data_IF_050843600562
#
_entry.id   IF_050843600562
#
_cell.length_a   1.000
_cell.length_b   1.000
_cell.length_c   1.000
_cell.angle_alpha   90.00
_cell.angle_beta   90.00
_cell.angle_gamma   90.00
#
_symmetry.space_group_name_H-M   'P 1'
#
loop_
_entity.id
_entity.type
_entity.pdbx_description
1 polymer ?
#
# COMPACT_ATOMS: atom_id res chain seq x y z
N UNK A 1 -5.53 6.35 -3.75
CA UNK A 1 -6.96 5.07 -4.21
C UNK A 1 -7.19 4.01 -2.81
N UNK A 2 -8.52 4.14 -2.85
CA UNK A 2 -8.56 3.47 -1.37
C UNK A 2 -9.40 2.18 -2.10
N UNK A 3 -9.09 1.97 -2.64
CA UNK A 3 -9.42 0.16 -3.31
C UNK A 3 -8.61 -0.69 -3.47
N UNK A 4 -9.24 -2.60 -2.81
CA UNK A 4 -8.76 -3.68 -3.07
C UNK A 4 -8.15 -3.69 -1.88
N UNK A 5 -8.16 -5.48 -1.43
CA UNK A 5 -7.43 -6.15 -0.80
C UNK A 5 -8.28 -6.59 0.94
N UNK A 6 -9.64 -6.24 0.64
CA UNK A 6 -10.37 -6.28 1.69
C UNK A 6 -10.90 -7.53 2.22
N UNK A 7 -10.13 -8.96 1.82
CA UNK A 7 -10.14 -9.94 1.55
C UNK A 7 -8.81 -10.28 2.95
N UNK A 8 -8.02 -9.54 3.06
CA UNK A 8 -6.85 -9.59 4.04
C UNK A 8 -7.26 -9.21 5.01
N UNK A 9 -8.09 -8.55 5.25
CA UNK A 9 -8.30 -8.10 6.18
C UNK A 9 -10.02 -8.45 6.88
N UNK A 10 -10.65 -9.63 6.66
CA UNK A 10 -11.44 -10.23 6.57
C UNK A 10 -12.68 -9.68 7.31
N UNK A 11 -13.42 -9.78 8.35
CA UNK A 11 -14.40 -8.99 8.90
C UNK A 11 -14.04 -8.46 10.05
N UNK A 12 -12.59 -7.57 10.23
CA UNK A 12 -12.58 -6.48 10.95
C UNK A 12 -13.00 -5.29 9.68
N UNK A 13 -13.06 -5.62 8.30
CA UNK A 13 -13.92 -4.79 7.31
C UNK A 13 -15.25 -4.91 7.38
N UNK A 14 -16.16 -3.63 7.63
CA UNK A 14 -18.06 -3.97 7.90
C UNK A 14 -18.35 -2.89 6.65
N UNK A 15 -18.81 -3.24 6.56
CA UNK A 15 -19.76 -1.88 5.59
C UNK A 15 -19.37 -0.60 5.98
N UNK A 16 -19.92 -0.70 7.41
CA UNK A 16 -20.12 0.48 7.67
C UNK A 16 -18.55 1.15 8.40
N UNK A 17 -17.43 0.38 8.01
CA UNK A 17 -16.11 0.80 8.28
C UNK A 17 -15.23 -0.02 7.31
N UNK A 18 -14.90 1.06 6.30
CA UNK A 18 -13.89 0.01 4.87
C UNK A 18 -12.54 0.00 5.63
N UNK A 19 -11.80 -0.63 5.21
CA UNK A 19 -10.62 -1.01 5.70
C UNK A 19 -9.47 0.36 5.76
N UNK A 20 -9.57 1.40 4.78
CA UNK A 20 -8.78 2.11 4.74
C UNK A 20 -8.90 3.53 5.64
N UNK A 21 -10.52 3.38 6.40
CA UNK A 21 -10.91 3.90 7.55
C UNK A 21 -10.80 3.20 8.84
N UNK A 22 -9.77 2.03 8.75
CA UNK A 22 -9.56 1.28 10.37
C UNK A 22 -8.17 2.37 10.80
N UNK A 23 -8.24 2.83 12.11
CA UNK A 23 -7.44 3.47 12.86
C UNK A 23 -6.10 3.08 13.07
N UNK A 24 -5.35 3.73 12.77
CA UNK A 24 -3.42 3.81 12.60
C UNK A 24 -3.30 4.79 13.06
N UNK A 25 -2.37 4.31 14.82
CA UNK A 25 -2.41 5.37 15.46
C UNK A 25 -3.63 6.24 15.98
N UNK A 26 -3.73 7.47 16.21
CA UNK A 26 -4.63 8.52 15.78
C UNK A 26 -5.25 8.48 15.16
N UNK A 27 -5.19 8.25 13.58
CA UNK A 27 -5.79 8.86 12.91
C UNK A 27 -6.31 7.73 11.41
N UNK A 28 -7.18 7.54 10.64
CA UNK A 28 -7.57 6.20 9.93
C UNK A 28 -6.49 6.11 8.69
N UNK A 29 -6.30 4.60 8.37
CA UNK A 29 -4.91 4.58 7.40
C UNK A 29 -5.33 5.29 6.00
N UNK A 30 -6.21 5.59 5.49
CA UNK A 30 -6.37 6.91 4.38
C UNK A 30 -5.49 8.17 4.59
N UNK A 31 -5.47 8.94 6.04
CA UNK A 31 -4.84 10.12 6.47
C UNK A 31 -3.38 9.79 5.90
N UNK A 32 -3.06 9.19 6.19
CA UNK A 32 -1.21 8.98 6.22
C UNK A 32 -0.62 8.61 4.76
N UNK A 33 -1.50 8.23 3.64
CA UNK A 33 -1.86 8.40 2.41
C UNK A 33 -1.88 9.82 1.83
N UNK A 34 -2.95 10.67 2.62
CA UNK A 34 -3.15 12.23 2.12
C UNK A 34 -1.92 13.05 2.78
N UNK A 35 -1.76 13.08 4.32
CA UNK A 35 -0.36 13.10 4.60
C UNK A 35 0.86 13.06 3.56
N UNK A 36 0.89 12.34 3.17
CA UNK A 36 2.21 12.05 1.92
C UNK A 36 2.18 12.80 0.72
N UNK A 37 0.67 13.10 0.18
CA UNK A 37 0.48 14.13 -1.11
C UNK A 37 0.45 15.25 -0.53
N UNK A 38 -0.40 15.80 0.64
CA UNK A 38 -0.19 16.70 1.14
C UNK A 38 1.71 17.44 1.42
N UNK A 39 2.31 16.98 2.03
CA UNK A 39 4.11 17.02 2.25
C UNK A 39 4.42 17.29 0.98
N UNK A 40 3.88 16.50 0.04
CA UNK A 40 4.72 16.80 -1.51
C UNK A 40 3.93 18.39 -2.24
N UNK A 41 3.27 19.04 -1.66
CA UNK A 41 2.72 19.85 -2.23
C UNK A 41 1.67 19.70 -2.85
N UNK A 42 1.15 18.79 -2.85
CA UNK A 42 -0.21 18.27 -3.73
C UNK A 42 -1.51 19.05 -3.35
N UNK A 43 -2.13 19.24 -4.27
CA UNK A 43 -3.39 20.15 -3.37
C UNK A 43 -4.98 18.83 -3.93
N UNK A 44 -5.09 18.94 -4.63
CA UNK A 44 -6.55 18.56 -5.72
C UNK A 44 -5.79 16.99 -5.35
N UNK A 45 -6.92 16.51 -4.60
CA UNK A 45 -7.03 15.17 -4.46
C UNK A 45 -8.31 14.28 -5.57
N UNK A 46 -8.27 13.01 -5.76
CA UNK A 46 -9.34 12.34 -5.98
C UNK A 46 -8.98 10.74 -5.37
N UNK A 47 -10.04 10.59 -4.09
CA UNK A 47 -10.19 9.76 -3.79
C UNK A 47 -11.16 8.54 -3.93
N UNK A 48 -10.51 7.56 -4.84
CA UNK A 48 -11.34 6.38 -5.00
C UNK A 48 -12.08 5.30 -4.13
N UNK A 49 -13.41 5.30 -3.72
CA UNK A 49 -13.51 4.20 -3.30
C UNK A 49 -14.33 3.15 -3.47
N UNK A 50 -14.29 2.02 -3.03
CA UNK A 50 -15.58 1.10 -3.53
C UNK A 50 -17.05 0.64 -3.00
N UNK A 51 -17.73 1.29 -3.77
CA UNK A 51 -18.88 0.98 -3.56
C UNK A 51 -19.84 2.33 -2.78
N UNK A 52 -20.68 2.78 -2.74
CA UNK A 52 -21.55 4.08 -2.22
C UNK A 52 -21.30 4.03 -0.91
N UNK A 53 -21.13 2.62 -0.01
CA UNK A 53 -20.99 2.78 1.63
C UNK A 53 -19.81 3.26 1.78
N UNK A 54 -18.73 2.64 1.37
CA UNK A 54 -17.12 3.16 1.05
C UNK A 54 -17.22 4.76 0.85
N UNK A 55 -17.76 5.23 -0.14
CA UNK A 55 -17.56 6.70 -0.59
C UNK A 55 -18.64 7.61 0.47
N UNK A 56 -19.82 7.00 1.08
CA UNK A 56 -20.54 8.04 1.95
C UNK A 56 -19.62 8.20 3.22
N UNK A 57 -18.89 6.73 3.90
CA UNK A 57 -18.37 7.14 4.95
C UNK A 57 -16.62 7.94 4.75
N UNK A 58 -16.48 7.88 3.70
CA UNK A 58 -15.18 9.22 3.39
C UNK A 58 -15.44 10.56 3.32
N UNK A 59 -16.53 10.89 2.44
CA UNK A 59 -17.49 11.92 2.48
C UNK A 59 -17.82 12.68 4.26
N UNK A 60 -18.36 11.76 4.63
CA UNK A 60 -18.85 11.74 6.43
C UNK A 60 -17.68 12.12 6.63
N UNK A 61 -16.48 11.27 6.88
CA UNK A 61 -15.73 11.50 7.73
C UNK A 61 -14.34 12.64 7.08
N UNK A 62 -14.09 13.36 5.89
CA UNK A 62 -13.80 14.58 5.26
C UNK A 62 -14.42 15.81 5.58
N UNK A 63 -15.91 15.70 6.30
CA UNK A 63 -16.44 17.03 6.37
C UNK A 63 -16.24 17.26 7.82
N UNK A 64 -15.87 15.79 8.32
CA UNK A 64 -15.85 15.87 10.21
C UNK A 64 -14.77 15.72 10.72
N UNK A 65 -13.82 15.22 10.27
CA UNK A 65 -12.38 14.63 11.21
C UNK A 65 -11.30 14.67 10.65
N UNK A 66 -11.32 15.38 9.30
CA UNK A 66 -10.36 15.77 8.31
C UNK A 66 -10.02 17.16 8.54
N UNK A 67 -8.60 17.23 8.99
CA UNK A 67 -7.83 18.56 9.54
C UNK A 67 -6.64 18.43 8.32
N UNK A 68 -6.39 17.84 7.23
CA UNK A 68 -5.20 18.42 6.38
C UNK A 68 -5.78 19.59 5.44
N UNK A 69 -4.60 20.02 4.40
CA UNK A 69 -5.07 20.84 3.53
C UNK A 69 -5.05 20.86 2.42
N UNK A 70 -5.69 18.88 1.74
CA UNK A 70 -5.40 18.70 0.63
C UNK A 70 -7.13 19.02 0.45
N UNK A 71 -7.52 19.81 -1.27
CA UNK A 71 -8.89 19.48 -1.47
C UNK A 71 -8.95 17.97 -1.94
N UNK A 72 -10.11 17.34 -1.29
CA UNK A 72 -10.21 15.68 -1.24
C UNK A 72 -12.03 15.85 -2.38
N UNK A 73 -11.77 15.05 -3.41
CA UNK A 73 -13.00 15.18 -3.99
C UNK A 73 -13.17 12.99 -3.83
N UNK A 74 -14.46 12.98 -3.28
CA UNK A 74 -14.74 11.34 -3.14
C UNK A 74 -14.89 10.88 -4.41
N UNK A 75 -15.12 9.69 -5.35
CA UNK A 75 -15.25 9.09 -6.48
C UNK A 75 -15.59 7.69 -5.82
N UNK A 76 -16.95 7.56 -6.50
CA UNK A 76 -17.61 6.27 -6.48
C UNK A 76 -16.91 5.00 -7.83
N UNK A 77 -16.00 4.17 -7.45
CA UNK A 77 -15.84 2.84 -7.88
C UNK A 77 -16.73 1.82 -7.50
N UNK A 78 -17.38 1.20 -8.87
CA UNK A 78 -17.81 -0.36 -8.62
C UNK A 78 -17.40 -1.41 -7.04
N UNK A 79 -18.56 -1.74 -6.82
CA UNK A 79 -17.31 -3.00 -5.71
C UNK A 79 -17.02 -4.02 -5.83
N UNK A 80 -16.49 -4.48 -6.78
CA UNK A 80 -15.82 -5.28 -7.76
C UNK A 80 -14.53 -4.86 -8.39
N UNK A 81 -14.54 -3.09 -8.45
CA UNK A 81 -13.79 -3.01 -9.32
C UNK A 81 -12.17 -3.29 -8.11
N UNK A 82 -11.03 -3.30 -8.70
CA UNK A 82 -9.88 -3.30 -8.42
C UNK A 82 -9.05 -1.87 -9.12
N UNK A 83 -7.70 -1.71 -8.64
CA UNK A 83 -6.80 -0.32 -9.08
C UNK A 83 -6.93 0.01 -10.45
N UNK A 84 -6.86 -0.53 -11.31
CA UNK A 84 -6.87 -0.18 -12.53
C UNK A 84 -8.55 0.47 -12.48
N UNK A 85 -9.45 -0.37 -12.27
CA UNK A 85 -10.72 0.07 -12.64
C UNK A 85 -10.69 1.19 -11.78
N UNK A 86 -10.59 1.36 -10.84
CA UNK A 86 -10.51 2.61 -9.89
C UNK A 86 -10.17 4.21 -10.52
N UNK A 87 -8.69 3.63 -10.97
CA UNK A 87 -8.23 4.86 -11.92
C UNK A 87 -8.77 4.91 -13.37
N UNK A 88 -9.49 3.84 -13.84
CA UNK A 88 -10.69 4.44 -14.93
C UNK A 88 -11.87 5.40 -14.39
N UNK A 89 -12.31 5.02 -13.40
CA UNK A 89 -13.82 5.94 -12.33
C UNK A 89 -13.32 7.65 -12.27
N UNK A 90 -11.89 7.31 -12.00
CA UNK A 90 -11.29 8.71 -11.77
C UNK A 90 -10.72 9.31 -13.15
N UNK A 91 -10.85 9.14 -14.01
CA UNK A 91 -10.19 9.45 -15.23
C UNK A 91 -10.85 11.14 -16.09
N UNK A 92 -12.38 10.21 -15.56
CA UNK A 92 -12.84 11.83 -16.18
C UNK A 92 -13.32 13.20 -15.43
N UNK A 93 -12.68 12.82 -14.08
CA UNK A 93 -12.40 13.96 -12.89
C UNK A 93 -11.09 14.64 -13.18
N UNK A 94 -10.36 13.77 -13.82
CA UNK A 94 -8.91 14.45 -13.73
C UNK A 94 -8.95 15.56 -14.91
N UNK A 95 -8.55 16.98 -14.10
CA UNK A 95 -7.93 17.97 -15.31
C UNK A 95 -7.63 17.93 -16.54
N UNK A 96 -7.82 18.58 -17.32
CA UNK A 96 -7.65 18.80 -18.74
C UNK A 96 -5.64 18.46 -19.20
N UNK A 97 -5.52 19.75 -18.11
CA UNK A 97 -4.05 20.33 -18.07
C UNK A 97 -3.30 19.91 -17.62
N UNK A 98 -3.83 18.24 -17.00
CA UNK A 98 -2.87 18.06 -15.95
C UNK A 98 -2.04 16.68 -17.29
N UNK A 99 -0.73 16.84 -17.32
CA UNK A 99 -0.18 15.60 -17.72
C UNK A 99 0.56 14.21 -17.19
N UNK A 100 0.73 14.67 -16.22
CA UNK A 100 1.22 13.89 -14.85
C UNK A 100 0.27 13.61 -14.13
N UNK A 101 -0.06 12.25 -13.83
CA UNK A 101 -1.10 11.67 -12.53
C UNK A 101 0.18 10.97 -10.84
N UNK A 102 0.14 11.48 -9.99
CA UNK A 102 0.44 10.74 -8.98
C UNK A 102 -0.99 9.80 -8.50
N UNK A 103 -0.35 8.54 -8.32
CA UNK A 103 -1.44 7.53 -7.62
C UNK A 103 -0.76 7.05 -6.69
N UNK A 104 -1.39 7.14 -5.83
CA UNK A 104 -0.97 6.56 -3.96
C UNK A 104 -2.11 5.27 -3.74
N UNK A 105 -1.86 4.25 -3.45
CA UNK A 105 -2.38 3.71 -2.31
C UNK A 105 -2.94 3.95 -1.12
N UNK A 106 -4.03 3.98 -0.75
CA UNK A 106 -4.65 4.40 0.75
C UNK A 106 -3.78 3.64 1.62
N UNK A 107 -3.32 2.49 1.86
CA UNK A 107 -2.66 2.22 2.66
C UNK A 107 -1.57 2.53 3.10
N UNK A 108 -0.62 3.30 2.43
CA UNK A 108 1.20 3.23 1.85
C UNK A 108 0.93 4.38 3.18
N UNK A 109 1.74 4.06 3.97
CA UNK A 109 2.66 4.90 5.13
C UNK A 109 4.20 5.38 4.45
N UNK A 110 4.31 6.33 4.31
CA UNK A 110 5.99 6.71 4.37
C UNK A 110 6.23 8.21 4.32
N UNK A 111 7.28 8.44 4.55
CA UNK A 111 8.11 9.45 5.01
C UNK A 111 9.03 10.09 3.49
N UNK A 112 8.47 9.48 2.42
CA UNK A 112 9.30 9.39 1.43
C UNK A 112 8.61 10.93 0.48
N UNK A 113 9.75 11.40 -0.22
CA UNK A 113 8.77 12.94 -0.69
C UNK A 113 8.22 12.04 -2.18
N UNK A 114 6.90 12.69 -2.11
CA UNK A 114 6.62 11.98 -3.32
C UNK A 114 7.28 13.18 -4.93
N UNK A 115 7.55 14.77 -3.91
CA UNK A 115 8.08 15.65 -5.26
C UNK A 115 9.61 14.84 -5.18
N UNK A 116 10.14 14.02 -4.47
CA UNK A 116 11.83 13.44 -4.97
C UNK A 116 11.33 12.10 -6.49
N UNK A 117 9.90 11.65 -5.96
CA UNK A 117 9.50 10.41 -7.18
C UNK A 117 9.39 11.41 -8.72
N UNK A 118 8.15 12.35 -7.98
CA UNK A 118 8.03 13.34 -9.12
C UNK A 118 9.15 13.85 -9.80
N UNK A 119 10.59 14.53 -8.94
CA UNK A 119 11.78 15.06 -9.75
C UNK A 119 11.87 13.60 -10.57
N UNK A 120 12.02 12.26 -10.44
CA UNK A 120 12.73 11.74 -11.10
C UNK A 120 12.13 11.09 -11.91
N UNK A 121 10.54 11.35 -11.97
CA UNK A 121 10.10 11.10 -13.49
C UNK A 121 9.90 12.00 -14.15
N UNK A 122 10.43 13.49 -14.42
CA UNK A 122 10.39 14.58 -14.77
C UNK A 122 11.87 14.60 -15.62
N UNK A 123 13.00 14.39 -14.75
CA UNK A 123 14.19 14.25 -15.02
C UNK A 123 14.59 13.05 -16.48
N UNK A 124 13.65 11.62 -16.02
CA UNK A 124 14.12 10.83 -17.53
C UNK A 124 13.06 10.78 -18.01
N UNK A 125 12.14 11.91 -18.38
CA UNK A 125 10.89 12.02 -19.09
C UNK A 125 10.20 10.48 -19.45
N UNK A 126 9.78 9.88 -17.56
CA UNK A 126 9.29 8.47 -17.82
C UNK A 126 8.02 8.66 -18.31
N UNK A 127 7.72 7.19 -18.99
CA UNK A 127 6.37 6.72 -19.00
C UNK A 127 5.48 6.85 -17.49
N UNK A 128 6.28 5.82 -16.43
CA UNK A 128 6.22 5.30 -15.06
C UNK A 128 6.73 5.81 -14.62
N UNK A 129 6.91 5.73 -13.27
CA UNK A 129 8.27 5.89 -12.29
C UNK A 129 7.31 5.46 -10.97
N UNK A 130 7.95 4.02 -10.49
CA UNK A 130 7.46 3.18 -9.20
C UNK A 130 8.49 3.74 -8.04
N UNK A 131 7.74 4.56 -6.82
CA UNK A 131 8.45 3.80 -5.61
C UNK A 131 8.51 2.80 -5.43
N UNK A 132 10.03 2.06 -4.93
CA UNK A 132 9.98 1.21 -4.55
C UNK A 132 11.34 1.13 -3.30
N UNK A 133 10.74 0.53 -2.43
CA UNK A 133 11.56 0.55 -0.73
C UNK A 133 11.92 -0.83 -0.43
N UNK A 134 12.99 -0.81 0.19
CA UNK A 134 13.30 -1.99 1.37
C UNK A 134 12.43 -2.84 1.72
N UNK A 135 11.77 -4.39 2.10
CA UNK A 135 10.85 -4.92 2.60
C UNK A 135 11.61 -4.59 4.11
N UNK A 136 10.77 -4.40 5.09
CA UNK A 136 10.72 -4.80 6.43
C UNK A 136 10.96 -5.69 6.99
N UNK A 137 11.80 -6.27 8.30
CA UNK A 137 11.97 -7.19 8.68
C UNK A 137 10.45 -8.49 9.14
N UNK A 138 9.30 -7.85 9.26
CA UNK A 138 8.07 -7.83 9.73
C UNK A 138 7.22 -8.55 8.33
N UNK A 139 7.70 -7.87 7.34
CA UNK A 139 7.23 -8.68 5.94
C UNK A 139 7.78 -9.53 5.79
N UNK A 140 8.88 -10.30 6.55
CA UNK A 140 10.03 -10.91 5.56
C UNK A 140 10.47 -12.19 6.74
N UNK A 141 8.74 -12.93 7.67
CA UNK A 141 9.11 -13.35 8.87
C UNK A 141 9.25 -14.94 8.41
N UNK A 142 8.94 -15.23 6.98
CA UNK A 142 9.34 -16.80 6.26
C UNK A 142 10.56 -16.51 5.50
N UNK A 143 11.53 -15.61 5.59
CA UNK A 143 12.68 -15.67 4.96
C UNK A 143 13.53 -16.35 5.43
N UNK A 144 13.68 -17.78 4.46
CA UNK A 144 14.40 -19.08 4.61
C UNK A 144 15.74 -18.67 3.92
N UNK A 145 16.92 -18.64 4.49
CA UNK A 145 18.24 -18.72 3.55
C UNK A 145 17.94 -19.54 2.38
N UNK A 146 18.26 -18.81 0.82
CA UNK A 146 18.05 -19.31 -0.22
C UNK A 146 16.71 -19.33 -1.06
N UNK A 147 15.71 -18.66 -0.15
CA UNK A 147 13.96 -18.80 -0.86
C UNK A 147 14.07 -17.29 -0.87
N UNK A 148 12.72 -16.94 -1.69
CA UNK A 148 12.55 -15.43 -1.82
C UNK A 148 11.60 -15.53 -0.55
N UNK A 149 11.07 -14.38 -0.26
CA UNK A 149 9.84 -14.04 0.97
C UNK A 149 8.30 -14.59 -0.08
N UNK A 150 8.02 -15.19 0.84
CA UNK A 150 6.55 -15.11 0.29
C UNK A 150 5.96 -13.64 -0.20
N UNK A 151 5.32 -13.95 -1.65
CA UNK A 151 4.77 -12.67 -2.02
C UNK A 151 5.82 -11.69 -2.04
N UNK A 152 7.01 -12.61 -2.75
CA UNK A 152 8.37 -11.54 -3.44
C UNK A 152 7.59 -10.81 -4.28
N UNK A 153 8.13 -10.18 -4.99
CA UNK A 153 7.89 -9.23 -6.29
C UNK A 153 9.20 -9.01 -6.77
N UNK A 154 9.66 -9.86 -8.04
CA UNK A 154 10.94 -9.72 -8.60
C UNK A 154 10.83 -8.40 -9.84
N UNK A 155 11.71 -7.61 -9.08
CA UNK A 155 12.01 -6.03 -9.97
C UNK A 155 13.46 -6.50 -10.61
N UNK A 156 13.30 -6.07 -11.81
CA UNK A 156 14.67 -5.78 -12.51
C UNK A 156 14.70 -4.29 -13.12
N UNK A 157 16.08 -3.88 -12.18
CA UNK A 157 17.00 -2.71 -12.41
C UNK A 157 18.01 -2.33 -12.89
N UNK A 158 18.58 -1.68 -13.85
CA UNK A 158 19.34 -1.18 -14.60
C UNK A 158 19.86 0.30 -14.02
N UNK A 159 20.33 0.80 -13.11
CA UNK A 159 20.54 1.68 -12.06
C UNK A 159 18.96 2.59 -11.71
N UNK A 160 18.31 3.44 -12.08
CA UNK A 160 17.15 3.61 -12.00
C UNK A 160 16.02 3.17 -12.87
N UNK A 161 16.42 2.69 -13.98
CA UNK A 161 15.48 2.01 -15.20
C UNK A 161 14.91 0.81 -14.68
N UNK A 162 13.62 0.87 -14.57
CA UNK A 162 12.61 -0.26 -14.46
C UNK A 162 12.26 -0.96 -15.52
N UNK A 163 12.91 -2.76 -15.61
CA UNK A 163 12.95 -3.25 -16.74
C UNK A 163 12.00 -4.35 -16.69
N UNK A 164 12.26 -5.03 -15.61
CA UNK A 164 11.49 -6.14 -14.84
C UNK A 164 10.20 -6.01 -13.71
N UNK A 165 8.83 -6.34 -13.94
CA UNK A 165 8.08 -6.19 -12.52
C UNK A 165 7.43 -7.33 -12.57
N UNK A 166 7.39 -8.09 -12.08
CA UNK A 166 6.64 -9.87 -11.75
C UNK A 166 6.73 -9.88 -10.39
N UNK A 167 5.24 -10.84 -9.91
CA UNK A 167 4.80 -11.13 -8.73
C UNK A 167 5.32 -13.00 -8.52
N UNK A 168 5.37 -13.29 -7.46
CA UNK A 168 5.53 -14.68 -7.21
C UNK A 168 4.63 -15.35 -7.78
N UNK A 169 3.95 -15.11 -7.96
CA UNK A 169 1.89 -15.83 -8.59
C UNK A 169 2.92 -16.26 -10.40
N UNK A 170 2.90 -14.99 -10.88
CA UNK A 170 3.49 -15.14 -12.26
C UNK A 170 5.16 -16.24 -12.39
N UNK A 171 5.56 -16.19 -11.58
CA UNK A 171 6.66 -16.84 -12.12
C UNK A 171 6.94 -18.18 -11.06
N UNK A 172 6.16 -19.27 -11.59
CA UNK A 172 6.01 -20.53 -10.83
C UNK A 172 7.33 -21.34 -10.63
N UNK A 173 8.67 -21.19 -11.72
CA UNK A 173 9.93 -21.69 -11.43
C UNK A 173 10.75 -21.67 -12.15
N UNK A 174 10.34 -20.57 -13.40
CA UNK A 174 11.16 -20.12 -14.46
C UNK A 174 10.85 -18.31 -15.08
N UNK A 175 11.88 -17.64 -14.11
CA UNK A 175 11.78 -16.05 -14.68
C UNK A 175 12.02 -16.07 -15.87
N UNK A 176 10.49 -15.69 -16.91
CA UNK A 176 11.31 -15.43 -18.01
C UNK A 176 11.88 -13.68 -18.53
N UNK A 177 12.82 -13.82 -18.69
CA UNK A 177 13.17 -12.35 -19.26
C UNK A 177 13.27 -12.58 -21.13
N UNK A 178 12.94 -11.40 -21.20
CA UNK A 178 12.94 -10.86 -22.74
C UNK A 178 14.06 -10.50 -23.75
N UNK A 179 13.84 -11.47 -24.65
CA UNK A 179 15.16 -10.76 -25.77
C UNK A 179 15.46 -9.60 -25.93
N UNK A 180 14.01 -8.55 -26.63
CA UNK A 180 14.46 -7.47 -26.86
C UNK A 180 14.86 -6.42 -25.44
N UNK A 181 14.50 -7.17 -24.78
CA UNK A 181 15.06 -6.43 -23.07
C UNK A 181 16.43 -6.64 -22.93
N UNK A 182 16.79 -7.45 -23.39
CA UNK A 182 18.34 -8.38 -22.99
C UNK A 182 19.42 -7.74 -23.99
N UNK A 183 18.81 -7.47 -25.10
CA UNK A 183 19.41 -6.89 -26.09
C UNK A 183 19.91 -5.38 -26.62
N UNK A 184 19.31 -4.60 -24.99
CA UNK A 184 19.05 -2.80 -25.16
C UNK A 184 19.61 -2.46 -23.94
N UNK A 185 20.28 -3.64 -22.53
CA UNK A 185 20.58 -3.31 -21.62
C UNK A 185 21.77 -4.82 -21.46
N UNK A 186 23.43 -4.01 -20.70
CA UNK A 186 24.42 -4.18 -20.87
C UNK A 186 24.02 -5.07 -19.38
N UNK A 187 23.32 -4.52 -18.26
CA UNK A 187 23.53 -4.68 -17.29
C UNK A 187 22.25 -5.23 -16.43
N UNK A 188 21.91 -5.63 -15.49
CA UNK A 188 20.71 -5.51 -13.93
C UNK A 188 20.82 -6.33 -13.54
N UNK A 189 20.34 -5.73 -12.55
CA UNK A 189 20.13 -6.66 -10.68
C UNK A 189 18.68 -6.95 -10.98
N UNK A 190 18.08 -8.16 -10.67
CA UNK A 190 16.84 -8.58 -10.30
C UNK A 190 16.84 -8.26 -8.70
N UNK A 191 16.22 -7.53 -7.91
CA UNK A 191 15.68 -7.75 -6.64
C UNK A 191 14.65 -8.35 -6.24
N UNK A 192 14.66 -9.39 -5.18
CA UNK A 192 13.37 -9.48 -4.13
C UNK A 192 13.18 -9.35 -2.80
N UNK A 193 13.73 -8.51 -2.40
CA UNK A 193 13.74 -7.98 -0.70
C UNK A 193 13.27 -6.61 -1.30
N UNK A 194 12.55 -5.78 -2.75
CA UNK A 194 11.74 -4.85 -2.71
C UNK A 194 10.52 -4.89 -2.30
N UNK A 195 9.61 -3.59 -1.71
CA UNK A 195 8.94 -3.91 -1.44
C UNK A 195 8.14 -2.99 -2.61
N UNK A 196 7.11 -2.87 -3.25
CA UNK A 196 6.21 -1.97 -4.32
C UNK A 196 5.20 -1.12 -2.82
N UNK A 197 5.79 0.35 -3.20
CA UNK A 197 5.38 0.87 -2.47
C UNK A 197 3.60 1.91 -2.78
N UNK A 198 3.04 1.36 -4.21
CA UNK A 198 2.67 1.27 -4.28
C UNK A 198 1.88 3.13 -4.60
N UNK A 199 3.38 3.88 -5.06
CA UNK A 199 2.66 5.07 -5.20
C UNK A 199 3.79 5.34 -6.64
N UNK A 200 2.75 5.61 -7.78
CA UNK A 200 3.47 5.64 -9.45
C UNK A 200 2.97 7.08 -9.37
N UNK A 201 4.33 7.18 -10.36
CA UNK A 201 3.73 8.91 -11.09
C UNK A 201 3.91 8.47 -12.43
N UNK A 202 2.65 8.47 -12.95
CA UNK A 202 2.45 8.23 -14.67
C UNK A 202 2.21 9.28 -15.48
N UNK A 203 2.63 9.21 -16.63
CA UNK A 203 2.28 9.97 -18.00
C UNK A 203 0.52 9.46 -18.11
N UNK A 204 -0.63 10.35 -18.14
CA UNK A 204 -1.48 10.74 -18.39
C UNK A 204 -1.88 10.25 -19.49
N UNK A 205 -1.33 10.66 -20.50
CA UNK A 205 -1.98 10.05 -22.17
C UNK A 205 -1.43 8.57 -22.19
N UNK A 206 -0.65 8.26 -21.83
CA UNK A 206 -0.48 6.94 -22.11
C UNK A 206 -0.90 5.83 -21.05
N UNK A 207 -1.48 6.31 -19.93
CA UNK A 207 -2.01 5.32 -19.28
C UNK A 207 -3.61 5.72 -19.33
N UNK A 208 -4.02 5.93 -19.94
CA UNK A 208 -5.43 6.71 -20.53
C UNK A 208 -5.12 5.80 -21.96
N UNK A 209 -4.96 5.60 -22.53
CA UNK A 209 -4.46 4.94 -23.74
C UNK A 209 -4.53 3.95 -23.69
N UNK A 210 -3.28 3.42 -22.95
CA UNK A 210 -3.39 1.79 -22.31
C UNK A 210 -4.55 1.30 -21.57
N UNK A 211 -5.09 1.85 -20.79
CA UNK A 211 -6.53 1.52 -20.09
C UNK A 211 -7.47 1.38 -20.62
N UNK A 212 -7.71 1.87 -22.00
CA UNK A 212 -9.04 2.18 -23.31
C UNK A 212 -8.93 0.93 -23.64
N UNK A 213 -7.49 0.91 -24.15
CA UNK A 213 -7.56 -0.13 -25.53
C UNK A 213 -7.36 -1.75 -24.69
N UNK A 214 -7.31 -1.88 -23.51
CA UNK A 214 -7.02 -2.88 -22.54
C UNK A 214 -8.01 -3.39 -21.35
N UNK A 215 -9.12 -3.04 -21.64
CA UNK A 215 -10.45 -3.02 -20.52
C UNK A 215 -10.28 -4.13 -19.92
N UNK A 216 -9.46 -5.53 -19.77
CA UNK A 216 -9.13 -6.69 -19.47
C UNK A 216 -8.37 -6.54 -18.00
N UNK A 217 -7.48 -5.36 -18.20
CA UNK A 217 -6.49 -5.21 -17.26
C UNK A 217 -7.42 -4.59 -15.93
N UNK A 218 -7.05 -5.12 -15.29
CA UNK A 218 -8.27 -5.02 -13.56
C UNK A 218 -6.92 -4.01 -12.41
N UNK A 219 -5.71 -4.77 -12.55
CA UNK A 219 -4.67 -4.35 -11.62
C UNK A 219 -3.63 -3.49 -11.77
N UNK A 220 -3.36 -2.30 -11.00
CA UNK A 220 -2.47 -1.36 -11.52
C UNK A 220 -1.04 -2.21 -11.37
N UNK A 221 -0.83 -2.80 -10.35
CA UNK A 221 0.43 -3.34 -10.05
C UNK A 221 0.78 -5.03 -10.78
N UNK A 222 -0.59 -5.41 -10.84
CA UNK A 222 0.29 -6.77 -11.75
C UNK A 222 -0.45 -6.67 -13.63
N UNK A 223 -1.38 -5.82 -13.52
CA UNK A 223 -1.84 -5.87 -15.35
C UNK A 223 -0.87 -4.23 -15.76
N UNK A 224 -1.19 -2.98 -15.46
CA UNK A 224 -0.70 -2.08 -16.19
C UNK A 224 0.76 -1.90 -16.11
N UNK A 225 1.24 -1.67 -15.19
CA UNK A 225 2.45 -1.59 -15.11
C UNK A 225 3.78 -2.26 -15.20
N UNK A 226 3.23 -3.95 -15.34
CA UNK A 226 4.11 -4.36 -15.79
C UNK A 226 4.08 -4.91 -17.42
N UNK A 227 2.93 -4.04 -17.94
CA UNK A 227 2.44 -4.06 -19.46
C UNK A 227 2.67 -2.35 -19.76
N UNK A 228 3.49 -1.49 -19.06
CA UNK A 228 4.18 -0.15 -19.37
C UNK A 228 5.43 -0.39 -19.26
N UNK A 229 6.08 -1.35 -18.68
CA UNK A 229 7.43 -1.79 -18.66
C UNK A 229 7.87 -2.80 -19.83
N UNK A 230 6.95 -3.29 -20.01
CA UNK A 230 7.13 -4.11 -21.50
C UNK A 230 7.13 -3.07 -22.19
N UNK A 231 5.94 -2.86 -22.69
CA UNK A 231 5.98 -1.53 -23.97
C UNK A 231 6.95 -0.91 -24.27
N UNK A 232 8.55 -0.52 -23.24
CA UNK A 232 9.32 0.28 -23.60
C UNK A 232 10.66 -0.78 -24.35
N UNK A 233 10.35 -1.66 -24.73
CA UNK A 233 10.83 -2.87 -25.48
C UNK A 233 10.45 -3.45 -26.54
N UNK A 234 9.07 -2.90 -27.12
CA UNK A 234 8.12 -3.36 -27.82
C UNK A 234 8.60 -2.58 -29.14
N UNK A 235 8.95 -3.70 -30.57
CA UNK A 235 9.62 -3.34 -31.79
C UNK A 235 8.40 -2.24 -32.58
N UNK A 236 8.76 -1.06 -32.69
CA UNK A 236 7.50 -0.04 -33.52
C UNK A 236 6.47 1.05 -32.77
N UNK A 237 7.00 1.64 -31.66
CA UNK A 237 6.34 2.12 -31.24
C UNK A 237 6.15 3.85 -31.81
N UNK A 238 6.75 3.61 -33.32
CA UNK A 238 6.55 4.60 -33.97
C UNK A 238 5.64 4.71 -34.84
N UNK A 239 4.40 4.33 -34.91
CA UNK A 239 3.80 4.33 -35.71
C UNK A 239 1.98 4.17 -35.13
N UNK A 240 1.47 5.24 -33.89
CA UNK A 240 0.39 5.61 -34.41
C UNK A 240 0.14 6.96 -34.71
N UNK A 241 -0.55 7.24 -36.00
CA UNK A 241 -0.49 8.11 -36.77
C UNK A 241 -0.77 7.87 -38.10
N UNK A 242 -1.49 7.39 -38.47
CA UNK A 242 -1.85 7.06 -39.99
C UNK A 242 -3.19 5.91 -39.83
N UNK A 243 -4.35 6.45 -39.86
CA UNK A 243 -5.67 5.54 -40.64
C UNK A 243 -5.57 5.25 -42.46
N UNK A 244 -5.48 4.13 -42.18
CA UNK A 244 -6.45 3.18 -43.12
C UNK A 244 -6.72 1.88 -43.36
N UNK A 245 -8.42 1.84 -43.35
CA UNK A 245 -9.21 0.82 -43.46
C UNK A 245 -8.53 -0.42 -44.34
N UNK A 246 -7.91 -1.27 -43.64
CA UNK A 246 -8.48 -2.27 -44.64
C UNK A 246 -8.80 -4.33 -43.77
N UNK A 247 -9.98 -4.70 -44.26
CA UNK A 247 -10.11 -6.05 -43.77
C UNK A 247 -9.04 -7.09 -43.66
N UNK A 248 -8.82 -8.21 -43.29
CA UNK A 248 -8.99 -9.75 -43.24
C UNK A 248 -8.26 -10.40 -42.13
N UNK A 249 -9.28 -11.58 -42.08
CA UNK A 249 -9.17 -12.91 -41.25
C UNK A 249 -8.19 -13.69 -41.65
N UNK A 250 -7.60 -14.18 -40.45
CA UNK A 250 -7.69 -15.32 -40.63
C UNK A 250 -6.58 -16.01 -39.67
N UNK A 251 -6.64 -16.64 -38.46
CA UNK A 251 -6.10 -18.32 -38.23
C UNK A 251 -4.51 -18.42 -37.98
N UNK A 252 -3.69 -19.16 -37.39
CA UNK A 252 -3.24 -19.96 -37.24
C UNK A 252 -1.63 -19.72 -36.99
N UNK A 253 -1.44 -20.78 -35.68
CA UNK A 253 -0.31 -20.32 -35.29
C UNK A 253 0.74 -21.82 -36.31
N UNK A 254 2.61 -21.53 -35.74
CA UNK A 254 3.09 -21.93 -36.55
C UNK A 254 3.89 -21.71 -38.04
N UNK A 255 4.58 -20.96 -38.16
CA UNK A 255 5.59 -21.65 -38.78
C UNK A 255 7.12 -20.39 -38.13
N UNK A 256 8.16 -21.60 -38.17
CA UNK A 256 9.39 -22.03 -38.68
C UNK A 256 10.39 -20.89 -38.83
N UNK A 257 11.41 -20.78 -38.33
CA UNK A 257 12.62 -20.93 -38.66
C UNK A 257 13.30 -20.69 -39.80
N UNK A 258 13.64 -19.34 -40.23
CA UNK A 258 14.16 -19.20 -41.46
C UNK A 258 15.01 -17.77 -42.35
N UNK A 259 14.24 -17.06 -41.20
CA UNK A 259 15.01 -15.46 -41.37
C UNK A 259 16.16 -15.14 -40.64
N UNK A 260 16.76 -15.60 -39.63
CA UNK A 260 17.59 -15.43 -38.50
C UNK A 260 19.00 -14.90 -38.96
N UNK A 261 19.81 -15.09 -40.10
CA UNK A 261 20.79 -14.75 -40.08
C UNK A 261 21.57 -13.30 -40.77
N UNK A 262 20.35 -12.41 -41.06
CA UNK A 262 20.89 -11.43 -41.73
C UNK A 262 20.42 -10.23 -40.75
N UNK A 263 19.95 -10.30 -39.56
CA UNK A 263 19.96 -9.34 -38.15
C UNK A 263 21.12 -9.60 -37.40
N UNK A 264 22.26 -10.31 -37.34
CA UNK A 264 23.46 -10.90 -36.24
C UNK A 264 24.44 -10.10 -36.31
N UNK A 265 24.65 -9.69 -37.67
CA UNK A 265 26.21 -9.09 -38.19
C UNK A 265 25.81 -7.33 -38.67
N UNK A 266 25.22 -6.76 -37.63
CA UNK A 266 25.19 -5.28 -37.75
C UNK A 266 26.32 -4.98 -37.13
N UNK A 267 27.13 -4.59 -37.49
CA UNK A 267 29.03 -3.99 -37.09
C UNK A 267 28.05 -2.48 -36.55
N UNK A 268 28.36 -2.16 -35.45
CA UNK A 268 28.60 -0.62 -34.95
C UNK A 268 29.47 0.38 -35.63
N UNK A 269 28.20 0.85 -36.19
CA UNK A 269 29.28 2.66 -36.90
C UNK A 269 28.83 3.32 -35.35
N UNK A 270 29.83 3.72 -34.58
CA UNK A 270 29.80 4.37 -33.87
C UNK A 270 29.06 6.18 -34.32
N UNK A 271 27.67 6.22 -33.96
CA UNK A 271 27.20 7.46 -34.34
C UNK A 271 27.39 8.29 -32.74
N UNK A 272 27.92 9.28 -33.31
CA UNK A 272 28.03 10.73 -32.56
C UNK A 272 27.26 11.53 -33.22
N UNK A 273 25.93 11.70 -32.76
CA UNK A 273 25.21 12.37 -33.21
C UNK A 273 23.83 12.59 -32.72
N UNK A 274 23.72 12.30 -31.65
CA UNK A 274 22.05 11.93 -30.99
C UNK A 274 21.68 13.03 -30.15
N UNK A 275 21.09 14.03 -31.31
CA UNK A 275 19.94 14.82 -31.53
C UNK A 275 18.93 13.84 -31.03
N UNK A 276 18.21 13.60 -29.93
CA UNK A 276 16.94 12.62 -29.73
C UNK A 276 16.12 13.33 -30.29
N UNK A 277 15.35 12.55 -31.21
CA UNK A 277 14.38 12.26 -32.11
C UNK A 277 13.25 12.24 -31.13
N UNK A 278 12.27 12.88 -31.69
CA UNK A 278 10.73 12.74 -30.76
C UNK A 278 9.75 11.62 -30.79
N UNK A 279 10.69 10.29 -31.16
CA UNK A 279 10.37 8.76 -31.35
C UNK A 279 11.05 8.00 -30.57
N UNK A 280 11.71 8.23 -29.68
CA UNK A 280 12.11 7.24 -28.56
C UNK A 280 11.41 6.59 -27.58
N UNK A 281 11.52 5.39 -27.28
CA UNK A 281 10.23 4.68 -26.46
C UNK A 281 10.83 5.32 -24.72
N UNK A 282 9.83 6.04 -24.49
CA UNK A 282 10.06 7.00 -23.32
C UNK A 282 10.21 5.26 -22.25
N UNK A 283 10.91 5.44 -20.70
CA UNK A 283 11.58 4.60 -20.02
C UNK A 283 10.37 4.90 -19.08
N UNK A 284 10.24 3.07 -18.04
CA UNK A 284 9.99 3.06 -16.93
C UNK A 284 10.67 3.75 -16.11
N UNK A 285 11.05 4.02 -14.97
CA UNK A 285 11.72 3.85 -13.41
C UNK A 285 11.26 3.62 -12.76
N UNK A 286 12.66 3.66 -11.51
CA UNK A 286 12.00 3.49 -10.35
C UNK A 286 12.89 4.74 -9.45
N UNK A 287 11.84 4.83 -8.71
CA UNK A 287 12.67 5.79 -7.74
C UNK A 287 13.03 4.76 -6.23
N UNK A 288 14.79 4.61 -5.45
CA UNK A 288 14.55 3.86 -4.65
C UNK A 288 14.58 4.53 -3.29
N UNK A 289 13.48 4.24 -2.29
CA UNK A 289 13.97 5.14 -0.79
C UNK A 289 14.86 4.67 -0.46
N UNK A 290 15.24 5.78 0.32
CA UNK A 290 16.52 5.82 0.59
C UNK A 290 16.45 4.89 2.06
N UNK A 291 17.63 4.30 2.17
CA UNK A 291 17.71 3.45 3.38
C UNK A 291 17.12 3.43 4.69
N UNK A 292 17.13 4.62 5.36
CA UNK A 292 16.77 5.51 6.38
C UNK A 292 15.20 5.74 6.39
N UNK A 293 15.02 5.98 5.47
CA UNK A 293 13.28 6.25 4.94
C UNK A 293 12.69 5.18 5.60
N UNK A 294 11.31 5.66 5.82
CA UNK A 294 10.09 4.83 6.64
C UNK A 294 9.21 4.53 5.22
N UNK A 295 8.90 3.36 4.90
CA UNK A 295 8.09 2.93 4.16
C UNK A 295 7.44 1.26 4.10
N UNK A 296 6.28 1.78 4.16
CA UNK A 296 5.33 0.51 5.03
C UNK A 296 4.01 0.36 3.92
N UNK A 297 3.58 -0.87 4.22
CA UNK A 297 1.53 -1.17 3.49
C UNK A 297 0.87 -1.74 4.36
N UNK A 298 -0.12 -1.59 4.80
CA UNK A 298 -1.05 -1.99 5.60
C UNK A 298 -1.79 -2.58 4.49
N UNK A 299 -1.22 -3.66 4.61
CA UNK A 299 -1.87 -4.46 3.52
C UNK A 299 -2.20 -6.18 4.06
N UNK A 300 -2.65 -6.10 5.74
CA UNK A 300 -2.62 -7.53 6.50
C UNK A 300 -2.80 -6.81 7.77
N UNK A 301 -3.77 -7.31 8.77
CA UNK A 301 -4.05 -7.39 9.83
C UNK A 301 -2.74 -7.94 10.81
N UNK A 302 -2.79 -8.86 10.29
CA UNK A 302 -1.12 -8.96 11.23
C UNK A 302 -0.37 -9.85 10.70
N UNK A 303 0.80 -9.53 10.43
CA UNK A 303 1.28 -8.14 10.63
C UNK A 303 1.68 -6.91 10.25
N UNK A 304 1.25 -6.92 8.98
CA UNK A 304 1.27 -4.87 9.03
C UNK A 304 0.63 -3.96 10.16
N UNK A 305 -0.49 -4.31 10.21
CA UNK A 305 -1.46 -3.60 10.82
C UNK A 305 -1.10 -2.89 12.11
N UNK A 306 -0.31 -4.19 12.74
CA UNK A 306 -0.09 -4.66 13.91
C UNK A 306 1.42 -3.66 14.17
N UNK A 307 2.04 -3.91 13.78
CA UNK A 307 3.62 -3.58 13.65
C UNK A 307 3.72 -1.98 12.86
N UNK A 308 3.27 -1.28 11.91
CA UNK A 308 2.87 0.09 11.29
C UNK A 308 2.33 0.78 12.41
N UNK A 309 1.14 0.41 13.50
CA UNK A 309 1.06 0.96 14.22
C UNK A 309 1.90 1.02 15.53
N UNK A 310 2.69 0.32 15.74
CA UNK A 310 3.41 0.53 16.86
C UNK A 310 4.51 1.26 16.56
N UNK A 311 5.32 0.85 15.43
CA UNK A 311 6.40 2.08 14.65
C UNK A 311 5.59 3.43 14.73
N UNK A 312 4.81 3.39 14.55
CA UNK A 312 4.45 5.07 14.82
C UNK A 312 3.90 5.13 16.28
N UNK A 313 3.53 4.35 17.19
CA UNK A 313 3.44 5.13 18.25
C UNK A 313 5.11 5.05 18.83
N UNK A 314 6.37 4.29 18.40
CA UNK A 314 7.63 4.75 19.03
C UNK A 314 7.97 6.31 17.93
N UNK A 315 7.16 6.62 17.29
CA UNK A 315 7.63 7.68 16.71
C UNK A 315 8.35 7.68 15.24
N UNK A 316 8.33 6.43 14.80
CA UNK A 316 9.24 6.14 13.37
C UNK A 316 9.04 6.78 12.48
N UNK A 317 7.79 7.63 12.23
CA UNK A 317 7.21 8.49 11.21
C UNK A 317 7.07 9.84 11.92
N UNK A 318 7.60 10.46 12.11
CA UNK A 318 7.50 12.02 12.64
C UNK A 318 6.42 12.91 12.36
N UNK A 319 6.23 12.62 11.18
CA UNK A 319 4.95 13.61 10.34
C UNK A 319 3.81 13.18 10.37
N UNK A 320 3.75 11.97 10.45
CA UNK A 320 2.25 11.35 11.01
C UNK A 320 1.51 11.39 12.28
N UNK A 321 2.44 12.01 13.30
CA UNK A 321 1.97 12.05 14.79
C UNK A 321 0.92 13.34 14.96
N UNK A 322 0.88 14.07 13.22
CA UNK A 322 -0.39 14.80 13.49
C UNK A 322 0.59 16.37 14.73
N UNK A 323 1.69 16.76 14.89
CA UNK A 323 1.99 17.72 15.72
C UNK A 323 2.08 17.10 16.98
N UNK A 324 2.13 16.09 17.56
CA UNK A 324 1.97 15.80 18.69
C UNK A 324 3.09 15.30 19.26
N UNK A 325 3.24 15.71 20.87
CA UNK A 325 4.40 14.77 21.41
C UNK A 325 4.52 14.13 22.23
N UNK A 326 5.77 13.28 22.08
CA UNK A 326 5.70 12.18 22.89
C UNK A 326 5.91 12.82 24.25
N UNK A 327 5.13 11.97 25.36
CA UNK A 327 5.63 12.40 27.09
C UNK A 327 6.68 11.76 27.30
N UNK A 328 7.06 12.46 28.37
CA UNK A 328 8.34 12.05 29.34
C UNK A 328 8.56 10.50 29.51
N UNK A 329 7.28 9.91 29.50
CA UNK A 329 7.46 8.36 29.58
C UNK A 329 7.41 7.64 27.93
N UNK A 330 7.67 8.15 27.06
CA UNK A 330 7.85 7.94 25.33
C UNK A 330 6.36 7.09 25.16
N UNK A 331 5.73 7.59 25.36
CA UNK A 331 4.18 7.35 25.11
C UNK A 331 3.21 8.72 24.55
N UNK A 332 2.33 8.28 24.22
CA UNK A 332 0.90 9.83 23.72
C UNK A 332 -0.39 8.69 25.15
N UNK A 333 -0.56 9.69 25.93
CA UNK A 333 -1.64 9.39 26.53
C UNK A 333 -2.73 10.57 26.15
N UNK A 334 -3.73 10.37 26.00
CA UNK A 334 -4.79 11.61 25.49
C UNK A 334 -5.52 11.83 27.48
N UNK A 335 -5.27 13.41 27.31
CA UNK A 335 -5.85 13.82 28.74
C UNK A 335 -6.55 13.31 29.48
N UNK A 336 -7.73 12.95 28.42
CA UNK A 336 -8.77 12.61 29.15
C UNK A 336 -9.22 10.94 29.59
N UNK A 337 -8.03 10.35 29.41
CA UNK A 337 -7.54 9.37 30.07
C UNK A 337 -7.60 9.07 31.83
N UNK A 338 -8.55 7.87 31.92
CA UNK A 338 -8.46 7.82 33.56
C UNK A 338 -7.69 6.06 33.68
N UNK A 339 -6.46 6.43 34.34
CA UNK A 339 -5.91 5.59 34.78
C UNK A 339 -6.27 4.68 36.30
N UNK A 340 -6.65 3.85 36.93
CA UNK A 340 -6.58 3.16 37.79
C UNK A 340 -5.25 3.44 38.62
N UNK A 341 -5.30 2.80 40.44
CA UNK A 341 -4.39 2.79 41.13
C UNK A 341 -3.37 1.48 40.69
N UNK A 342 -2.23 1.67 40.49
CA UNK A 342 -1.20 0.94 40.13
C UNK A 342 -0.91 0.34 38.91
N UNK A 343 -1.64 1.03 38.46
CA UNK A 343 -1.79 1.29 36.67
C UNK A 343 -0.52 1.82 36.02
N UNK A 344 0.11 0.78 35.22
CA UNK A 344 1.39 1.66 34.26
C UNK A 344 1.36 1.36 32.98
N UNK A 345 1.42 2.35 32.12
CA UNK A 345 1.33 2.72 30.62
C UNK A 345 2.56 2.88 29.99
N UNK A 346 3.62 2.17 29.83
CA UNK A 346 4.83 2.09 29.17
C UNK A 346 5.38 2.59 27.78
N UNK A 347 6.46 2.71 27.62
CA UNK A 347 6.53 3.68 26.56
C UNK A 347 6.07 2.76 25.28
N UNK A 348 6.38 3.41 24.02
CA UNK A 348 5.53 3.06 22.83
C UNK A 348 4.09 2.95 22.80
N UNK A 349 3.45 3.76 23.90
CA UNK A 349 1.78 2.96 23.46
C UNK A 349 1.56 4.40 23.20
N UNK A 350 0.17 4.41 22.71
CA UNK A 350 -0.56 5.38 22.23
C UNK A 350 -2.22 4.85 22.82
N UNK A 351 -2.56 5.85 23.52
CA UNK A 351 -3.77 5.50 24.49
C UNK A 351 -5.26 6.97 23.99
N UNK A 352 -6.08 6.69 23.30
CA UNK A 352 -6.99 7.64 22.89
C UNK A 352 -8.01 8.34 24.12
N UNK A 353 -8.45 9.06 23.44
CA UNK A 353 -9.47 9.69 24.44
C UNK A 353 -10.55 9.20 25.28
N UNK A 354 -11.36 9.69 26.53
CA UNK A 354 -12.39 8.70 26.47
C UNK A 354 -11.76 7.68 27.67
N UNK A 355 -10.62 6.92 27.38
CA UNK A 355 -10.18 5.63 27.56
C UNK A 355 -10.41 5.26 29.23
N UNK A 356 -10.98 3.99 29.56
CA UNK A 356 -10.47 3.52 31.07
C UNK A 356 -9.89 2.53 31.72
N UNK A 357 -8.53 2.80 32.39
CA UNK A 357 -8.31 1.55 32.63
C UNK A 357 -8.39 1.47 34.32
N UNK A 358 -8.82 0.18 34.58
CA UNK A 358 -9.01 -0.41 35.85
C UNK A 358 -7.50 -0.64 36.75
N UNK A 359 -7.93 -0.70 38.24
CA UNK A 359 -6.39 -1.07 38.84
C UNK A 359 -5.22 -1.95 38.34
N UNK A 360 -4.50 -2.09 38.69
CA UNK A 360 -2.91 -2.96 38.10
C UNK A 360 -2.58 -3.65 36.55
N UNK A 361 -3.20 -2.52 35.30
CA UNK A 361 -3.24 -2.98 34.30
C UNK A 361 -1.96 -2.67 34.12
N UNK A 362 -0.88 -2.96 33.39
CA UNK A 362 -0.08 -2.68 32.06
C UNK A 362 0.16 -3.22 30.80
N UNK A 363 0.40 -2.25 30.09
CA UNK A 363 0.33 -1.12 28.82
C UNK A 363 1.72 -1.14 28.33
N UNK A 364 1.97 -2.06 27.32
CA UNK A 364 3.31 -1.77 26.89
C UNK A 364 3.46 -2.15 25.35
N UNK A 365 3.98 -1.08 24.45
CA UNK A 365 4.42 -0.93 23.23
C UNK A 365 2.83 -1.34 22.28
N UNK A 366 1.97 -0.69 22.88
CA UNK A 366 -0.06 -0.88 22.53
C UNK A 366 -0.41 0.43 22.05
N UNK A 367 -0.96 -0.03 21.13
CA UNK A 367 -2.34 1.10 20.59
C UNK A 367 -3.85 0.72 21.13
N UNK A 368 -3.89 2.08 21.97
CA UNK A 368 -5.66 1.52 22.50
C UNK A 368 -6.34 3.10 21.87
N UNK A 369 -7.18 2.51 21.06
CA UNK A 369 -8.39 3.35 20.33
C UNK A 369 -9.03 4.12 21.49
N UNK A 370 -10.07 5.44 20.98
CA UNK A 370 -10.73 5.77 22.25
C UNK A 370 -11.88 5.19 22.71
N UNK A 371 -12.29 5.85 23.75
CA UNK A 371 -13.61 5.39 24.36
C UNK A 371 -13.67 3.56 24.92
N UNK A 372 -11.82 3.35 24.88
CA UNK A 372 -12.30 1.65 25.29
C UNK A 372 -12.63 1.51 26.95
N UNK A 373 -13.14 0.23 27.57
CA UNK A 373 -13.00 -0.16 28.67
C UNK A 373 -12.10 -1.36 29.35
N UNK A 374 -10.60 -0.95 30.21
CA UNK A 374 -9.87 -1.92 30.72
C UNK A 374 -10.18 -2.31 31.56
N UNK A 375 -10.94 -3.39 32.46
CA UNK A 375 -10.84 -3.98 33.64
C UNK A 375 -9.10 -3.98 34.20
N UNK A 376 -9.24 -4.64 35.76
CA UNK A 376 -8.59 -4.44 36.49
C UNK A 376 -7.85 -5.45 36.18
N UNK A 377 -6.27 -5.57 36.74
CA UNK A 377 -5.42 -6.46 36.31
C UNK A 377 -4.91 -7.20 34.68
N UNK A 378 -5.29 -6.42 33.52
CA UNK A 378 -5.61 -6.42 32.80
C UNK A 378 -3.65 -6.24 32.07
N UNK A 379 -3.33 -7.46 31.49
CA UNK A 379 -2.03 -7.38 30.34
C UNK A 379 -2.23 -6.87 28.98
N UNK A 380 -1.73 -5.86 28.55
CA UNK A 380 -1.37 -5.61 27.11
C UNK A 380 -0.04 -5.20 26.57
N UNK A 381 0.26 -6.21 25.38
CA UNK A 381 1.68 -6.30 25.04
C UNK A 381 1.66 -6.14 23.53
N UNK A 382 2.30 -5.39 23.10
CA UNK A 382 2.34 -5.77 21.49
C UNK A 382 1.49 -5.91 20.68
N UNK A 383 0.12 -4.68 21.10
CA UNK A 383 -1.36 -4.87 20.97
C UNK A 383 -1.68 -3.54 20.05
N UNK A 384 -3.07 -4.01 19.25
CA UNK A 384 -3.71 -2.80 18.73
C UNK A 384 -4.89 -3.12 19.32
N UNK A 385 -5.25 -2.19 20.17
CA UNK A 385 -7.54 -2.54 20.62
C UNK A 385 -7.60 -1.18 19.89
N UNK A 386 -8.80 -1.24 18.85
CA UNK A 386 -9.34 -0.06 18.14
C UNK A 386 -10.63 0.26 19.21
N UNK A 387 -11.45 1.00 18.62
CA UNK A 387 -12.11 2.00 19.62
C UNK A 387 -13.41 1.47 20.23
N UNK A 388 -13.99 1.62 21.04
CA UNK A 388 -15.06 1.41 21.91
C UNK A 388 -14.90 -0.26 22.36
N UNK A 389 -13.43 -0.44 22.29
CA UNK A 389 -13.53 -2.22 22.64
C UNK A 389 -13.57 -2.33 24.45
N UNK A 390 -14.14 -3.43 24.50
CA UNK A 390 -14.15 -3.87 26.08
C UNK A 390 -13.24 -5.29 26.08
N UNK A 391 -12.32 -4.81 27.54
CA UNK A 391 -11.55 -5.66 28.26
C UNK A 391 -11.51 -5.72 29.31
N UNK A 392 -11.98 -6.82 29.95
CA UNK A 392 -12.65 -7.29 31.21
C UNK A 392 -11.24 -7.76 32.34
N UNK A 393 -11.60 -7.92 33.47
CA UNK A 393 -10.90 -8.17 34.66
C UNK A 393 -9.90 -9.29 34.39
N UNK A 394 -8.33 -8.83 34.49
CA UNK A 394 -7.88 -10.33 34.41
C UNK A 394 -7.01 -10.95 32.87
N UNK A 395 -7.99 -9.94 31.92
CA UNK A 395 -7.35 -11.02 30.56
C UNK A 395 -5.83 -10.37 29.94
N UNK A 396 -5.23 -11.06 29.29
CA UNK A 396 -4.29 -10.99 28.82
C UNK A 396 -4.18 -11.05 27.38
N UNK A 397 -3.42 -10.18 26.50
CA UNK A 397 -3.40 -9.68 25.54
C UNK A 397 -2.12 -9.40 24.86
N UNK A 398 -1.72 -10.50 23.61
CA UNK A 398 -0.46 -10.15 23.21
C UNK A 398 -0.06 -10.44 21.81
N UNK A 399 0.30 -9.52 21.29
CA UNK A 399 0.61 -9.83 20.09
C UNK A 399 -0.67 -9.37 18.79
N UNK A 400 -1.98 -8.79 19.47
CA UNK A 400 -3.11 -9.12 19.12
C UNK A 400 -3.81 -8.22 18.36
N UNK A 401 -4.50 -7.97 17.26
CA UNK A 401 -5.29 -6.91 16.80
C UNK A 401 -6.54 -7.51 17.62
N UNK A 402 -7.55 -6.04 18.25
CA UNK A 402 -8.90 -6.10 18.79
C UNK A 402 -9.31 -5.64 18.14
N UNK A 403 -10.62 -5.71 17.42
CA UNK A 403 -11.78 -5.16 16.38
C UNK A 403 -12.39 -4.25 17.28
N UNK A 404 -13.32 -3.12 16.36
CA UNK A 404 -14.04 -1.94 17.20
C UNK A 404 -14.58 -2.76 18.02
N UNK A 405 -15.76 -2.01 19.08
CA UNK A 405 -16.67 -2.48 20.18
C UNK A 405 -16.25 -4.33 20.27
N UNK A 406 -15.37 -5.06 19.96
CA UNK A 406 -15.52 -5.97 20.59
C UNK A 406 -15.14 -6.31 22.39
N UNK A 407 -15.85 -7.66 22.50
CA UNK A 407 -15.65 -7.21 23.95
C UNK A 407 -14.16 -8.76 24.34
N UNK A 408 -13.52 -8.68 25.14
CA UNK A 408 -12.47 -9.54 25.79
C UNK A 408 -13.59 -10.08 27.04
N UNK A 409 -13.50 -11.50 27.53
CA UNK A 409 -13.52 -11.85 28.63
C UNK A 409 -12.79 -11.80 29.97
N UNK A 410 -13.50 -12.10 31.13
CA UNK A 410 -12.49 -12.09 31.80
C UNK A 410 -11.71 -12.93 32.44
N UNK A 411 -10.22 -13.13 32.56
CA UNK A 411 -9.25 -13.89 32.53
C UNK A 411 -8.56 -14.56 31.04
N UNK A 412 -9.20 -14.18 30.04
CA UNK A 412 -9.14 -14.96 28.46
C UNK A 412 -7.66 -14.43 28.37
N UNK A 413 -6.65 -15.24 27.86
CA UNK A 413 -5.28 -15.35 27.02
C UNK A 413 -5.75 -15.15 25.69
N UNK A 414 -5.09 -13.90 24.84
CA UNK A 414 -4.64 -13.86 23.70
C UNK A 414 -3.63 -13.94 23.28
N UNK A 415 -3.01 -14.53 21.77
CA UNK A 415 -1.82 -14.69 21.52
C UNK A 415 -1.59 -14.17 20.09
N UNK A 416 -1.27 -13.25 19.09
CA UNK A 416 -1.11 -13.36 18.04
C UNK A 416 -2.68 -13.56 17.29
N UNK A 417 -3.87 -13.22 18.08
CA UNK A 417 -4.99 -13.16 17.39
C UNK A 417 -5.38 -12.09 16.52
N UNK A 418 -6.62 -12.10 15.62
CA UNK A 418 -7.10 -10.80 14.85
C UNK A 418 -8.56 -11.22 15.50
N UNK A 419 -9.51 -10.73 16.34
CA UNK A 419 -10.42 -10.48 16.51
C UNK A 419 -11.73 -10.06 16.11
N UNK A 420 -11.98 -10.23 15.26
CA UNK A 420 -13.30 -8.81 14.95
C UNK A 420 -14.35 -8.23 15.36
N UNK A 421 -14.74 -6.99 14.84
CA UNK A 421 -15.36 -6.02 15.24
C UNK A 421 -17.03 -6.48 16.00
N UNK A 422 -17.19 -5.82 17.23
CA UNK A 422 -18.28 -6.51 18.20
C UNK A 422 -18.30 -8.21 17.99
N UNK A 423 -16.96 -8.82 18.06
CA UNK A 423 -17.09 -10.10 18.67
C UNK A 423 -16.47 -10.08 19.87
N UNK A 424 -17.27 -11.23 20.43
CA UNK A 424 -17.40 -11.59 22.42
C UNK A 424 -16.21 -12.96 22.45
N UNK A 425 -15.33 -12.59 23.31
CA UNK A 425 -14.34 -14.06 23.48
C UNK A 425 -15.14 -14.59 24.58
N UNK A 426 -14.94 -15.55 25.00
CA UNK A 426 -15.40 -15.53 26.36
C UNK A 426 -14.47 -15.79 27.69
N UNK A 427 -15.25 -16.28 29.11
CA UNK A 427 -14.19 -16.05 29.83
C UNK A 427 -13.58 -16.88 29.95
N UNK A 428 -12.16 -16.94 30.27
CA UNK A 428 -11.38 -18.06 30.57
C UNK A 428 -10.26 -18.47 28.82
N UNK A 429 -11.43 -18.16 27.88
CA UNK A 429 -10.49 -18.64 26.77
C UNK A 429 -8.89 -18.49 26.52
N UNK A 430 -8.34 -19.65 26.12
CA UNK A 430 -6.82 -19.68 25.80
C UNK A 430 -6.55 -19.76 24.18
N UNK A 431 -6.33 -18.59 23.73
CA UNK A 431 -6.74 -18.83 21.79
C UNK A 431 -4.88 -18.28 21.39
N UNK A 432 -4.44 -18.56 20.41
CA UNK A 432 -3.36 -18.51 19.91
C UNK A 432 -3.39 -18.35 18.28
N UNK A 433 -2.65 -17.30 17.68
CA UNK A 433 -2.45 -17.37 16.10
C UNK A 433 -3.66 -17.72 15.56
N UNK A 434 -5.07 -17.33 15.91
CA UNK A 434 -6.34 -17.17 15.59
C UNK A 434 -7.47 -16.46 14.88
N UNK A 435 -7.73 -16.06 13.72
CA UNK A 435 -8.71 -14.90 13.88
C UNK A 435 -10.48 -15.82 14.33
N UNK A 436 -10.42 -14.81 15.16
CA UNK A 436 -11.82 -15.07 15.83
C UNK A 436 -13.31 -14.04 15.33
N UNK A 437 -13.81 -14.55 14.43
CA UNK A 437 -15.04 -14.22 13.18
C UNK A 437 -16.41 -14.59 13.76
N UNK A 438 -17.49 -13.94 14.15
CA UNK A 438 -18.78 -14.57 14.07
C UNK A 438 -19.21 -15.29 12.62
N UNK A 439 -19.48 -16.55 13.36
CA UNK A 439 -19.93 -17.75 11.71
C UNK A 439 -21.24 -17.13 11.52
N UNK A 440 -21.19 -16.34 10.36
CA UNK A 440 -22.64 -16.21 9.41
C UNK A 440 -23.40 -17.80 9.18
#
# INVERSE_FOLDING_TARGET
MACGGERRFGDLVTQDRPRHMLDLGFNPIVWHALQTLEAGGVKDVLLVARGDHAASRFDAWLKEGYEGGCDVEVITAPEDADTADALRAAMPRVSADADTLAVVAGDLVTDVSIADVLATHVRRGAVATCLLAKRRAWNGLDMKVGRPPKGAHYVGLSGDKLLLMADEEDVDKVLKLRRPMMNRVSDFVVHTDLLDAQLYVLDKHEVSNLLEQKRHMTSLQLDVIPALVRRQFAPGSDQVGKSSSSESAGADANADDGGLMEAVFGVDKENKDAKGGENAPRPCCAHLAPDDAYCARVDTVVPALLEVSREIADGAVAAHLNGRRMSKYENFVDPTVVIGGKSTIGPGCIVGGGTSFGEKCSVKRSVVGAGCSVGSGVKLVNCVVMNRATIEDGATVQGSVIGPRAVIGSGASLRECAVQAEYEVEEGDDLRSETLQNRR
#
